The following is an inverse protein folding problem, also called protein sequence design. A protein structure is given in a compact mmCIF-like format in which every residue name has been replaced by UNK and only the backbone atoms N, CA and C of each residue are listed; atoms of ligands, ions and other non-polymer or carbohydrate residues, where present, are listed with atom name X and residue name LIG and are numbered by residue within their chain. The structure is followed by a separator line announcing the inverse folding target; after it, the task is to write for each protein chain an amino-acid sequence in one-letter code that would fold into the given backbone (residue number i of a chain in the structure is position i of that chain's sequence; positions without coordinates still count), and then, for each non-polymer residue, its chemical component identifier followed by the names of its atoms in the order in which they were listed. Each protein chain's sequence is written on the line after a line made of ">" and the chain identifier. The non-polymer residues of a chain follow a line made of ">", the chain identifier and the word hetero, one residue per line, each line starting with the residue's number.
data_IF_629948319265
#
_entry.id   IF_629948319265
#
_cell.length_a   1.000
_cell.length_b   1.000
_cell.length_c   1.000
_cell.angle_alpha   90.00
_cell.angle_beta   90.00
_cell.angle_gamma   90.00
#
_symmetry.space_group_name_H-M   'P 1'
#
loop_
_entity.id
_entity.type
_entity.pdbx_description
1 polymer ?
#
# COMPACT_ATOMS: atom_id res chain seq x y z
N UNK A 1 -16.71 -25.12 -40.12
CA UNK A 1 -17.65 -24.62 -40.05
C UNK A 1 -17.44 -23.61 -38.45
N UNK A 2 -17.25 -22.23 -38.92
CA UNK A 2 -17.01 -21.12 -38.46
C UNK A 2 -17.02 -20.59 -37.18
N UNK A 3 -16.63 -21.25 -35.87
CA UNK A 3 -17.06 -20.16 -34.66
C UNK A 3 -16.54 -18.92 -34.55
N UNK A 4 -17.43 -17.59 -34.79
CA UNK A 4 -16.66 -16.19 -34.91
C UNK A 4 -16.45 -15.62 -34.02
N UNK A 5 -15.40 -14.58 -33.89
CA UNK A 5 -15.08 -13.97 -32.83
C UNK A 5 -16.08 -12.79 -32.50
N UNK A 6 -16.35 -12.75 -30.78
CA UNK A 6 -17.07 -11.42 -30.28
C UNK A 6 -15.63 -11.33 -29.53
N UNK A 7 -14.62 -10.58 -29.80
CA UNK A 7 -13.76 -9.69 -29.20
C UNK A 7 -14.21 -7.99 -29.36
N UNK A 8 -15.35 -8.09 -28.35
CA UNK A 8 -15.70 -6.94 -28.08
C UNK A 8 -14.60 -5.84 -28.29
N UNK A 9 -14.24 -4.84 -28.65
CA UNK A 9 -13.31 -3.74 -28.79
C UNK A 9 -13.48 -3.08 -27.26
N UNK A 10 -12.61 -2.90 -26.29
CA UNK A 10 -12.47 -2.32 -25.35
C UNK A 10 -12.37 -1.24 -25.47
N UNK A 11 -13.08 0.08 -25.09
CA UNK A 11 -13.11 1.61 -25.19
C UNK A 11 -11.36 1.69 -24.06
N UNK A 12 -10.19 2.42 -25.12
CA UNK A 12 -9.26 2.04 -24.54
C UNK A 12 -9.53 3.04 -23.05
N UNK A 13 -9.17 2.44 -22.16
CA UNK A 13 -9.55 3.55 -20.90
C UNK A 13 -8.08 4.12 -20.65
N UNK A 14 -8.94 5.50 -20.58
CA UNK A 14 -7.78 6.55 -19.78
C UNK A 14 -6.72 6.19 -18.77
N UNK A 15 -5.40 5.63 -19.01
CA UNK A 15 -4.68 5.46 -17.96
C UNK A 15 -3.95 6.07 -17.38
N UNK A 16 -4.18 8.00 -17.62
CA UNK A 16 -3.18 8.83 -17.05
C UNK A 16 -4.12 9.50 -15.70
N UNK A 17 -3.47 8.48 -14.83
CA UNK A 17 -3.40 8.75 -13.19
C UNK A 17 -2.99 10.09 -12.64
N UNK A 18 -3.92 10.84 -12.31
CA UNK A 18 -3.27 12.15 -11.43
C UNK A 18 -3.06 12.14 -10.06
N UNK A 19 -2.60 13.00 -9.32
CA UNK A 19 -2.75 13.33 -8.17
C UNK A 19 -4.00 13.10 -7.32
N UNK A 20 -5.01 13.76 -7.88
CA UNK A 20 -5.91 14.10 -7.60
C UNK A 20 -7.54 13.01 -7.48
N UNK A 21 -7.25 11.71 -8.36
CA UNK A 21 -7.23 10.54 -9.11
C UNK A 21 -7.08 9.61 -7.38
N UNK A 22 -5.67 9.38 -7.10
CA UNK A 22 -5.34 8.83 -5.35
C UNK A 22 -5.91 9.86 -4.63
N UNK A 23 -5.81 10.97 -4.36
CA UNK A 23 -6.34 11.30 -3.24
C UNK A 23 -7.65 11.11 -3.18
N UNK A 24 -8.51 10.97 -4.07
CA UNK A 24 -10.14 10.10 -3.79
C UNK A 24 -9.74 8.84 -2.97
N UNK A 25 -8.67 8.01 -3.31
CA UNK A 25 -8.75 7.03 -2.96
C UNK A 25 -8.58 6.63 -1.09
N UNK A 26 -7.81 8.11 -0.88
CA UNK A 26 -7.09 8.23 0.58
C UNK A 26 -8.89 8.29 1.44
N UNK A 27 -9.70 8.40 1.10
CA UNK A 27 -11.16 8.29 1.83
C UNK A 27 -11.54 6.84 2.43
N UNK A 28 -11.18 6.45 1.84
CA UNK A 28 -11.85 4.64 2.44
C UNK A 28 -9.95 4.13 3.01
N UNK A 29 -10.45 3.13 3.68
CA UNK A 29 -9.39 2.03 3.98
C UNK A 29 -8.98 1.31 3.09
N UNK A 30 -7.40 0.65 3.68
CA UNK A 30 -6.86 -0.56 2.73
C UNK A 30 -8.15 -1.75 2.64
N UNK A 31 -8.51 -2.30 3.58
CA UNK A 31 -9.55 -3.30 3.42
C UNK A 31 -11.01 -3.14 2.42
N UNK A 32 -11.39 -1.63 2.76
CA UNK A 32 -12.25 -1.17 1.31
C UNK A 32 -11.98 -1.23 -0.10
N UNK A 33 -10.72 -0.54 -0.29
CA UNK A 33 -9.98 -0.28 -1.67
C UNK A 33 -10.06 -2.54 -1.56
N UNK A 34 -9.11 -3.11 -0.93
CA UNK A 34 -9.29 -4.49 -1.37
C UNK A 34 -10.66 -4.99 -1.91
N UNK A 35 -11.62 -4.73 -0.99
CA UNK A 35 -13.35 -5.21 -1.68
C UNK A 35 -13.43 -4.78 -2.80
N UNK A 36 -13.41 -3.54 -2.84
CA UNK A 36 -13.47 -3.05 -4.24
C UNK A 36 -12.15 -3.49 -5.78
N UNK A 37 -11.29 -3.63 -5.16
CA UNK A 37 -10.62 -4.88 -6.61
C UNK A 37 -11.26 -6.01 -6.59
N UNK A 38 -11.75 -6.74 -6.04
CA UNK A 38 -12.34 -7.99 -5.87
C UNK A 38 -13.36 -8.12 -6.94
N UNK A 39 -13.85 -6.73 -6.69
CA UNK A 39 -15.70 -6.71 -7.79
C UNK A 39 -14.68 -6.41 -9.02
N UNK A 40 -13.80 -5.38 -8.95
CA UNK A 40 -13.20 -5.16 -10.41
C UNK A 40 -12.44 -6.36 -11.04
N UNK A 41 -11.94 -6.77 -10.85
CA UNK A 41 -10.67 -7.66 -10.72
C UNK A 41 -11.00 -9.15 -10.01
N UNK A 42 -11.73 -9.99 -10.15
CA UNK A 42 -12.05 -11.34 -9.07
C UNK A 42 -10.81 -11.93 -9.25
N UNK A 43 -9.73 -11.98 -10.34
CA UNK A 43 -8.75 -12.94 -9.75
C UNK A 43 -7.83 -12.86 -9.21
N UNK A 44 -8.12 -11.00 -8.47
CA UNK A 44 -6.54 -10.48 -7.55
C UNK A 44 -7.10 -10.82 -6.17
N UNK A 45 -8.01 -11.75 -5.88
CA UNK A 45 -8.79 -12.32 -4.48
C UNK A 45 -8.06 -13.11 -3.48
N UNK A 46 -6.85 -13.42 -4.16
CA UNK A 46 -5.79 -13.99 -3.43
C UNK A 46 -4.09 -13.39 -3.27
N UNK A 47 -4.32 -12.21 -3.94
CA UNK A 47 -3.00 -11.91 -3.75
C UNK A 47 -2.86 -10.10 -4.73
N UNK A 48 -1.47 -9.32 -4.08
CA UNK A 48 -1.62 -7.87 -4.44
C UNK A 48 -1.65 -7.04 -3.37
N UNK A 49 -1.50 -7.24 -2.18
CA UNK A 49 -1.65 -7.09 -1.16
C UNK A 49 -0.56 -7.54 0.12
N UNK A 50 -0.65 -7.03 1.27
CA UNK A 50 0.40 -7.61 2.50
C UNK A 50 -0.70 -8.87 3.09
N UNK A 51 0.55 -9.89 3.84
CA UNK A 51 0.07 -10.99 3.62
C UNK A 51 0.05 -11.34 5.25
N UNK A 52 1.17 -10.76 5.63
CA UNK A 52 1.94 -11.12 6.90
C UNK A 52 1.53 -9.97 8.34
N UNK A 53 1.87 -10.55 9.36
CA UNK A 53 2.25 -9.45 10.31
C UNK A 53 2.90 -8.02 10.20
N UNK A 54 2.88 -7.21 10.53
CA UNK A 54 2.90 -5.47 10.54
C UNK A 54 2.53 -4.73 11.89
N UNK A 55 3.50 -4.01 11.78
CA UNK A 55 3.38 -2.56 12.87
C UNK A 55 3.06 -1.47 12.21
N UNK A 56 2.02 -0.46 12.64
CA UNK A 56 1.85 0.69 11.97
C UNK A 56 2.49 1.61 13.51
N UNK A 57 3.05 2.53 12.66
CA UNK A 57 3.75 3.92 13.63
C UNK A 57 2.68 4.49 14.29
N UNK A 58 1.79 4.70 13.82
CA UNK A 58 0.42 5.78 14.32
C UNK A 58 -1.10 5.02 13.60
N UNK A 59 -1.36 4.51 13.74
CA UNK A 59 -2.66 3.36 13.65
C UNK A 59 -3.70 4.84 13.20
N UNK A 60 -3.58 5.83 14.38
CA UNK A 60 -4.75 6.86 13.88
C UNK A 60 -4.74 7.64 12.57
N UNK A 61 -3.14 7.70 12.08
CA UNK A 61 -3.18 7.59 10.73
C UNK A 61 -4.34 7.81 9.18
N UNK A 62 -4.86 8.68 8.45
CA UNK A 62 -5.70 8.34 7.48
C UNK A 62 -5.05 7.41 6.31
N UNK A 63 -5.51 6.72 5.43
CA UNK A 63 -5.16 5.60 4.56
C UNK A 63 -4.10 6.71 3.16
N UNK A 64 -2.86 6.21 3.21
CA UNK A 64 -2.29 7.48 1.84
C UNK A 64 -2.09 6.23 0.30
N UNK A 65 -2.82 6.88 -0.50
CA UNK A 65 -1.89 6.78 -2.05
C UNK A 65 -1.70 7.04 -2.88
N UNK A 66 -0.06 6.78 -3.25
CA UNK A 66 0.51 7.18 -4.26
C UNK A 66 1.38 5.82 -4.92
N UNK A 67 2.55 6.37 -6.10
CA UNK A 67 3.41 5.82 -6.56
C UNK A 67 4.26 5.34 -5.91
N UNK A 68 4.40 4.26 -6.03
CA UNK A 68 5.66 3.09 -5.46
C UNK A 68 7.39 4.16 -5.90
N UNK A 69 8.14 3.56 -4.52
CA UNK A 69 8.94 4.22 -4.85
C UNK A 69 10.22 2.80 -4.10
N UNK A 70 10.90 1.74 -4.60
CA UNK A 70 11.26 0.83 -4.72
C UNK A 70 12.76 0.76 -3.84
N UNK A 71 13.19 0.16 -2.95
CA UNK A 71 14.64 0.01 -2.68
C UNK A 71 14.78 -1.51 -1.77
N UNK A 72 16.02 -1.93 -1.83
CA UNK A 72 16.66 -3.17 -1.02
C UNK A 72 17.73 -2.28 -0.05
N UNK A 73 17.32 -3.04 1.52
CA UNK A 73 18.63 -2.53 2.49
C UNK A 73 19.04 -4.18 3.08
N UNK A 74 19.93 -3.96 3.99
CA UNK A 74 20.70 -4.61 4.29
C UNK A 74 21.20 -3.98 5.43
N UNK A 75 21.16 -4.98 6.74
CA UNK A 75 21.30 -4.10 8.48
C UNK A 75 22.57 -5.52 9.53
N UNK A 76 22.50 -6.77 9.01
CA UNK A 76 23.30 -7.98 9.38
C UNK A 76 24.86 -7.79 9.70
N UNK A 77 25.46 -7.11 8.30
CA UNK A 77 26.68 -6.82 7.88
C UNK A 77 26.79 -5.54 7.65
N UNK A 78 28.28 -5.24 7.66
CA UNK A 78 28.85 -3.51 7.14
C UNK A 78 28.73 -4.12 5.48
N UNK A 79 28.67 -2.67 4.96
CA UNK A 79 28.28 -2.48 3.53
C UNK A 79 29.80 -3.14 2.90
N UNK A 80 29.91 -3.78 1.38
CA UNK A 80 31.31 -3.64 0.90
C UNK A 80 31.23 -2.42 -0.02
N UNK A 81 30.47 -1.43 0.40
CA UNK A 81 30.79 -0.05 -0.35
C UNK A 81 31.67 0.94 0.26
N UNK A 82 32.62 1.39 -0.14
CA UNK A 82 32.96 2.75 0.77
C UNK A 82 32.23 3.90 0.89
N UNK A 83 32.76 4.47 2.12
CA UNK A 83 31.94 5.68 2.38
C UNK A 83 31.73 6.73 1.58
N UNK A 84 32.53 6.68 1.00
CA UNK A 84 31.89 7.99 -0.55
C UNK A 84 30.89 7.21 -1.42
N UNK A 85 31.11 5.77 -2.03
CA UNK A 85 30.10 5.16 -2.98
C UNK A 85 28.73 4.97 -2.24
N UNK A 86 28.41 4.72 -0.90
CA UNK A 86 27.52 5.22 0.51
C UNK A 86 26.75 6.36 0.43
N UNK A 87 27.78 7.18 0.41
CA UNK A 87 27.08 8.83 0.52
C UNK A 87 26.24 9.41 -1.05
N UNK A 88 27.13 8.55 -1.84
CA UNK A 88 26.93 8.78 -3.29
C UNK A 88 25.56 8.30 -3.49
N UNK A 89 25.29 6.71 -3.57
CA UNK A 89 23.64 6.05 -3.45
C UNK A 89 22.80 6.77 -2.38
N UNK A 90 23.28 7.20 -1.28
CA UNK A 90 22.27 7.77 -0.69
C UNK A 90 21.40 8.85 -1.26
N UNK A 91 22.43 9.89 -2.21
CA UNK A 91 22.54 11.02 -2.62
C UNK A 91 21.65 10.50 -3.87
N UNK A 92 21.48 9.92 -4.19
CA UNK A 92 20.74 9.09 -5.74
C UNK A 92 19.36 8.24 -5.11
N UNK A 93 19.46 8.08 -4.07
CA UNK A 93 17.96 7.84 -3.66
C UNK A 93 17.34 8.47 -2.93
N UNK A 94 17.52 9.70 -2.70
CA UNK A 94 16.38 11.01 -2.28
C UNK A 94 16.34 11.61 -3.77
N UNK A 95 16.88 11.90 -4.47
CA UNK A 95 16.59 12.24 -5.58
C UNK A 95 15.32 11.55 -6.14
N UNK A 96 15.77 9.95 -6.93
CA UNK A 96 15.11 8.53 -6.75
C UNK A 96 13.59 9.01 -6.37
N UNK A 97 13.35 8.91 -5.22
CA UNK A 97 12.46 9.16 -4.20
C UNK A 97 11.65 10.27 -4.13
N UNK A 98 11.96 10.99 -4.69
CA UNK A 98 11.77 12.71 -5.30
C UNK A 98 11.31 12.82 -6.93
N UNK A 99 11.57 12.24 -7.15
CA UNK A 99 10.98 11.96 -8.72
C UNK A 99 9.64 12.14 -8.74
N UNK A 100 9.52 12.81 -10.05
CA UNK A 100 8.14 11.97 -10.87
C UNK A 100 7.44 10.75 -11.00
N UNK A 101 6.38 10.21 -11.00
CA UNK A 101 5.31 11.13 -10.84
C UNK A 101 4.92 11.29 -9.20
N UNK A 102 4.08 11.65 -8.86
CA UNK A 102 3.83 12.14 -7.24
C UNK A 102 2.39 12.15 -7.05
N UNK A 103 1.92 11.74 -5.82
CA UNK A 103 2.60 12.01 -4.06
C UNK A 103 2.94 10.22 -4.42
N UNK A 104 4.75 10.25 -3.62
CA UNK A 104 5.08 8.87 -3.51
C UNK A 104 5.16 8.38 -2.18
N UNK A 105 5.17 6.68 -2.25
CA UNK A 105 5.47 5.77 -1.32
C UNK A 105 6.54 5.02 -0.95
N UNK A 106 7.44 5.12 -0.36
CA UNK A 106 8.22 4.08 -0.70
C UNK A 106 8.10 2.81 -0.17
N UNK A 107 8.63 1.51 -0.51
CA UNK A 107 8.84 0.29 -0.58
C UNK A 107 9.97 -0.12 -0.23
N UNK A 108 10.40 -0.80 0.97
CA UNK A 108 11.65 -0.94 0.76
C UNK A 108 12.00 -2.21 1.85
N UNK A 109 12.39 -3.24 0.93
CA UNK A 109 12.61 -4.45 1.39
C UNK A 109 14.05 -4.81 1.98
N UNK A 110 13.90 -4.82 2.87
CA UNK A 110 14.81 -5.60 3.82
C UNK A 110 15.28 -6.69 3.35
N UNK A 111 16.87 -7.23 2.93
CA UNK A 111 16.68 -8.41 2.72
C UNK A 111 17.91 -9.28 3.00
N UNK A 112 17.97 -9.22 4.32
CA UNK A 112 18.68 -9.94 5.67
C UNK A 112 18.41 -11.30 5.81
N UNK A 113 19.02 -12.35 5.57
CA UNK A 113 18.23 -13.77 6.00
C UNK A 113 16.88 -13.79 7.27
N UNK A 114 17.02 -12.53 8.32
CA UNK A 114 15.83 -12.49 9.30
C UNK A 114 15.58 -10.95 8.87
N UNK A 115 15.00 -10.13 8.19
CA UNK A 115 14.46 -8.91 8.27
C UNK A 115 14.39 -8.44 9.54
N UNK A 116 14.89 -7.15 9.57
CA UNK A 116 14.48 -5.83 10.79
C UNK A 116 16.25 -6.56 11.70
N UNK A 117 16.93 -6.45 11.82
CA UNK A 117 18.37 -6.43 12.39
C UNK A 117 18.15 -4.95 12.92
N UNK A 118 18.22 -3.99 11.59
CA UNK A 118 18.88 -3.02 11.72
C UNK A 118 17.38 -2.26 11.26
N UNK A 119 17.40 -1.02 12.12
CA UNK A 119 16.05 -0.12 11.61
C UNK A 119 16.55 1.24 10.42
N UNK A 120 16.20 0.81 9.05
CA UNK A 120 16.57 1.81 8.51
C UNK A 120 15.89 2.84 9.04
N UNK A 121 14.25 3.18 9.22
CA UNK A 121 13.66 3.85 9.43
C UNK A 121 13.25 4.66 11.37
N UNK A 122 13.48 6.05 11.07
CA UNK A 122 13.34 6.51 12.40
C UNK A 122 12.88 8.07 12.49
N UNK A 123 13.94 8.57 13.38
CA UNK A 123 13.26 10.53 13.41
C UNK A 123 13.67 11.09 11.78
N UNK A 124 15.15 10.64 11.61
CA UNK A 124 15.78 11.57 10.85
C UNK A 124 15.32 10.96 9.34
N UNK A 125 15.21 9.70 8.80
CA UNK A 125 14.63 9.12 7.88
C UNK A 125 13.17 9.96 7.41
N UNK A 126 12.68 9.69 8.53
CA UNK A 126 11.02 9.84 8.05
C UNK A 126 10.47 11.60 7.77
N UNK A 127 11.03 12.01 8.92
CA UNK A 127 11.47 13.85 8.56
C UNK A 127 11.52 14.30 7.27
N UNK A 128 13.61 13.50 6.84
CA UNK A 128 13.75 13.75 5.15
C UNK A 128 12.90 13.36 4.44
N UNK A 129 12.24 12.32 3.86
CA UNK A 129 10.83 11.36 3.09
C UNK A 129 9.83 12.40 3.38
N UNK A 130 9.41 12.98 4.48
CA UNK A 130 8.46 13.78 4.44
C UNK A 130 8.97 15.08 3.73
N UNK A 131 9.85 15.73 4.37
CA UNK A 131 10.28 16.78 3.46
C UNK A 131 9.95 16.61 2.08
N UNK A 132 10.50 15.87 0.69
CA UNK A 132 10.83 15.29 -0.64
C UNK A 132 9.31 14.91 -0.81
N UNK A 133 8.29 15.47 0.21
CA UNK A 133 6.73 14.77 -0.29
C UNK A 133 6.60 13.45 -0.91
N UNK A 134 7.17 12.60 0.19
CA UNK A 134 6.82 11.27 0.34
C UNK A 134 5.64 10.72 1.93
N UNK A 135 4.79 10.21 1.22
CA UNK A 135 3.46 10.24 2.20
C UNK A 135 3.89 9.14 3.55
N UNK A 136 4.96 8.39 2.71
CA UNK A 136 4.43 7.12 3.62
C UNK A 136 5.56 6.11 3.26
N UNK A 137 5.90 5.04 4.05
CA UNK A 137 6.65 3.98 3.63
C UNK A 137 5.78 2.62 3.92
N UNK A 138 6.46 1.48 3.45
CA UNK A 138 6.31 0.20 3.72
C UNK A 138 7.45 -0.83 4.21
N UNK A 139 8.06 -1.73 4.85
CA UNK A 139 9.00 -2.07 4.83
C UNK A 139 8.43 -3.32 5.59
N UNK A 140 9.80 -4.61 5.29
CA UNK A 140 9.75 -5.57 6.23
C UNK A 140 10.73 -5.42 7.17
N UNK A 141 11.13 -4.35 7.56
CA UNK A 141 12.49 -3.78 7.93
C UNK A 141 11.85 -3.66 9.58
N UNK A 142 12.93 -2.87 10.35
CA UNK A 142 12.35 -2.27 11.65
C UNK A 142 12.84 -1.02 11.58
N UNK A 143 11.84 -0.27 12.60
CA UNK A 143 11.66 0.92 12.65
C UNK A 143 12.10 1.69 13.99
N UNK A 144 12.44 2.99 14.50
CA UNK A 144 12.52 3.16 15.89
C UNK A 144 12.70 4.58 15.70
N UNK A 145 12.67 5.38 17.13
CA UNK A 145 12.52 6.18 17.70
C UNK A 145 10.67 6.85 17.37
N UNK A 146 9.83 5.72 17.59
CA UNK A 146 8.48 6.10 17.77
C UNK A 146 8.26 7.56 17.74
N UNK A 147 8.26 7.94 19.41
CA UNK A 147 7.73 9.56 19.66
C UNK A 147 8.07 10.49 18.71
N UNK A 148 9.32 10.15 18.35
CA UNK A 148 10.22 11.84 17.22
C UNK A 148 9.84 10.93 15.72
N UNK A 149 9.69 10.43 15.58
CA UNK A 149 9.41 10.00 13.76
C UNK A 149 8.07 11.28 13.52
N UNK A 150 8.34 11.43 12.41
CA UNK A 150 7.93 12.57 11.43
C UNK A 150 5.98 12.53 11.94
N UNK A 151 5.43 13.60 12.37
CA UNK A 151 3.78 13.24 12.70
C UNK A 151 3.36 13.67 11.32
N UNK A 152 1.90 12.55 10.96
CA UNK A 152 1.30 12.40 9.84
C UNK A 152 2.35 11.51 8.50
N UNK A 153 3.43 10.92 8.81
CA UNK A 153 4.21 10.16 7.99
C UNK A 153 3.97 8.97 8.18
N UNK A 154 2.82 8.29 7.51
CA UNK A 154 2.25 6.70 7.48
C UNK A 154 3.57 5.85 7.25
N UNK A 155 3.89 5.22 8.45
CA UNK A 155 5.36 4.34 8.13
C UNK A 155 4.58 2.66 8.84
N UNK A 156 4.81 1.90 7.91
CA UNK A 156 4.42 0.22 8.46
C UNK A 156 5.60 -0.53 8.00
N UNK A 157 5.96 -1.19 9.58
CA UNK A 157 7.31 -1.54 9.46
C UNK A 157 6.83 -3.37 10.59
N UNK A 158 7.99 -4.09 10.25
CA UNK A 158 8.08 -5.48 10.47
C UNK A 158 8.17 -6.02 11.99
N UNK A 159 8.94 -4.50 12.54
CA UNK A 159 9.80 -4.67 13.67
C UNK A 159 9.95 -3.37 14.37
N UNK A 160 9.72 -3.42 15.89
CA UNK A 160 10.01 -1.94 16.32
C UNK A 160 11.27 -2.33 16.89
N UNK A 161 12.53 -1.58 16.29
CA UNK A 161 13.83 -1.77 17.07
C UNK A 161 14.46 -0.99 17.50
N UNK A 162 16.00 -1.40 18.47
CA UNK A 162 16.52 -0.08 18.81
C UNK A 162 17.74 0.46 18.13
N UNK A 163 17.84 -0.23 17.25
CA UNK A 163 19.60 -0.06 16.45
C UNK A 163 19.51 0.03 15.33
N UNK A 164 20.17 0.83 14.51
CA UNK A 164 20.22 0.72 12.78
C UNK A 164 21.08 0.01 12.72
N UNK A 165 22.04 -0.90 13.89
CA UNK A 165 23.21 -1.58 13.35
C UNK A 165 23.69 -1.42 11.95
N UNK A 166 24.36 -2.23 10.96
CA UNK A 166 25.20 -1.78 9.50
C UNK A 166 24.20 -1.45 8.58
N UNK A 167 22.90 -0.79 9.01
CA UNK A 167 21.90 -0.73 7.70
C UNK A 167 22.38 0.35 6.25
N UNK A 168 22.20 -0.22 5.78
CA UNK A 168 22.58 0.64 4.37
C UNK A 168 21.48 -0.04 3.08
N UNK A 169 21.70 1.11 1.94
CA UNK A 169 21.03 0.83 0.82
C UNK A 169 21.63 -0.83 0.11
N UNK A 170 20.92 -1.60 -0.54
CA UNK A 170 21.91 -2.15 -1.84
C UNK A 170 21.42 -1.71 -2.78
N UNK A 171 20.40 -1.74 -3.42
CA UNK A 171 19.57 -1.43 -4.48
C UNK A 171 18.62 -0.05 -4.55
N UNK A 172 18.45 0.19 -5.73
CA UNK A 172 17.49 1.43 -5.76
C UNK A 172 16.66 1.13 -6.98
N UNK A 173 15.62 1.76 -7.13
CA UNK A 173 14.44 1.86 -8.30
C UNK A 173 14.64 -0.21 -9.12
N UNK A 174 14.33 -1.09 -7.55
CA UNK A 174 14.56 -2.79 -8.42
C UNK A 174 12.75 -3.37 -7.91
N UNK A 175 13.06 -4.31 -8.38
CA UNK A 175 11.78 -5.04 -7.93
C UNK A 175 11.76 -5.46 -6.50
N UNK A 176 10.69 -5.44 -5.31
CA UNK A 176 10.69 -5.61 -3.96
C UNK A 176 9.08 -6.80 -4.00
N UNK A 177 10.10 -7.41 -2.58
CA UNK A 177 8.76 -8.23 -2.04
C UNK A 177 8.20 -7.74 0.05
N UNK A 178 7.91 -7.20 -0.12
CA UNK A 178 7.31 -6.39 1.28
C UNK A 178 6.16 -7.13 1.90
N UNK A 179 6.27 -8.27 2.70
CA UNK A 179 4.87 -8.89 3.73
C UNK A 179 3.88 -9.75 2.28
N UNK A 180 4.48 -10.20 1.58
CA UNK A 180 3.93 -10.99 0.29
C UNK A 180 3.51 -10.16 -0.60
N UNK A 181 3.62 -8.43 -0.63
CA UNK A 181 3.12 -7.87 -1.89
C UNK A 181 4.76 -7.37 -2.66
N UNK A 182 4.24 -7.96 -4.04
CA UNK A 182 5.29 -7.67 -4.87
C UNK A 182 5.36 -6.71 -5.42
N UNK A 183 5.96 -5.31 -5.51
CA UNK A 183 6.18 -4.06 -6.23
C UNK A 183 7.17 -3.48 -6.82
N UNK A 184 7.24 -2.73 -7.95
CA UNK A 184 8.20 -1.87 -8.89
C UNK A 184 7.75 -0.58 -8.75
N UNK A 185 8.73 -0.11 -8.93
CA UNK A 185 8.84 1.47 -9.16
C UNK A 185 7.38 1.82 -10.18
N UNK A 186 6.72 2.69 -9.41
CA UNK A 186 5.51 3.32 -10.26
C UNK A 186 4.27 2.56 -10.06
N UNK A 187 4.08 1.71 -9.17
CA UNK A 187 2.92 1.03 -9.36
C UNK A 187 2.63 1.82 -8.29
N UNK A 188 1.13 1.61 -7.72
CA UNK A 188 0.18 2.65 -7.27
C UNK A 188 -0.11 2.01 -5.74
N UNK A 189 -0.11 2.17 -4.90
CA UNK A 189 0.06 1.78 -3.52
C UNK A 189 -1.05 2.38 -2.69
N UNK A 190 -2.14 1.96 -2.29
CA UNK A 190 -2.68 2.40 -1.18
C UNK A 190 -2.34 1.49 -0.12
N UNK A 191 -2.18 2.30 1.27
CA UNK A 191 -1.30 1.89 2.68
C UNK A 191 -2.49 2.51 3.84
N UNK A 192 -2.36 1.65 4.62
CA UNK A 192 -2.53 2.18 6.27
C UNK A 192 -2.50 1.04 7.56
N UNK A 193 -3.22 1.34 8.49
CA UNK A 193 -2.98 0.04 9.54
C UNK A 193 -3.06 -1.62 9.40
N UNK A 194 -4.51 -1.74 8.46
CA UNK A 194 -4.28 -2.69 7.83
C UNK A 194 -3.48 -3.50 7.22
N UNK A 195 -2.04 -2.55 6.38
CA UNK A 195 -1.15 -3.15 5.51
C UNK A 195 -1.27 -2.10 4.08
N UNK A 196 -0.90 -3.08 3.16
CA UNK A 196 -1.38 -2.19 1.61
C UNK A 196 -1.42 -3.35 0.81
N UNK A 197 -1.76 -2.39 -0.09
CA UNK A 197 -2.53 -3.33 -1.74
C UNK A 197 -2.25 -2.06 -3.13
N UNK A 198 -1.38 -3.34 -3.86
CA UNK A 198 -1.22 -2.61 -5.22
C UNK A 198 -2.23 -2.43 -6.19
N UNK A 199 -3.04 -1.15 -6.34
CA UNK A 199 -4.07 -0.83 -7.40
C UNK A 199 -3.08 -0.84 -8.75
N UNK A 200 -4.04 -1.74 -9.45
CA UNK A 200 -3.89 -1.70 -11.11
C UNK A 200 -4.06 -0.49 -11.74
N UNK A 201 -3.68 0.42 -12.77
CA UNK A 201 -3.93 1.46 -12.93
C UNK A 201 -5.78 1.62 -13.63
N UNK A 202 -5.33 0.55 -14.36
CA UNK A 202 -7.19 0.56 -15.03
C UNK A 202 -8.37 0.28 -13.88
N UNK A 203 -8.05 0.20 -12.64
CA UNK A 203 -8.96 0.15 -11.54
C UNK A 203 -9.44 1.62 -10.89
N UNK A 204 -8.16 2.22 -10.76
CA UNK A 204 -8.18 3.72 -9.97
C UNK A 204 -9.14 4.50 -9.86
N UNK A 205 -9.68 4.69 -11.86
CA UNK A 205 -11.17 5.28 -11.19
C UNK A 205 -12.37 4.69 -11.57
N UNK A 206 -12.43 3.40 -11.04
CA UNK A 206 -13.43 2.51 -11.20
C UNK A 206 -13.97 2.19 -9.42
N UNK A 207 -12.74 2.38 -8.88
CA UNK A 207 -13.06 2.04 -7.68
C UNK A 207 -13.92 2.80 -6.88
N UNK A 208 -13.94 4.43 -6.89
CA UNK A 208 -15.17 5.01 -6.11
C UNK A 208 -16.69 4.53 -6.13
N UNK A 209 -17.63 4.46 -7.35
CA UNK A 209 -18.37 3.44 -8.20
C UNK A 209 -18.34 2.43 -7.57
N UNK A 210 -17.68 1.36 -7.30
CA UNK A 210 -17.72 0.16 -6.32
C UNK A 210 -17.67 -0.03 -5.30
N UNK A 211 -17.11 0.69 -4.13
CA UNK A 211 -17.05 1.41 -3.06
C UNK A 211 -18.62 1.72 -2.90
N UNK A 212 -18.91 3.00 -3.95
CA UNK A 212 -20.37 3.10 -3.16
C UNK A 212 -21.33 1.96 -3.23
N UNK A 213 -21.70 0.79 -4.56
CA UNK A 213 -22.06 0.08 -4.57
C UNK A 213 -22.08 -1.06 -3.33
N UNK A 214 -20.32 -1.26 -3.04
CA UNK A 214 -20.59 -2.18 -1.76
C UNK A 214 -21.05 -1.60 -0.65
N UNK A 215 -20.63 -0.51 -0.44
CA UNK A 215 -21.14 0.35 0.75
C UNK A 215 -23.05 0.09 0.95
N UNK A 216 -23.56 0.45 0.02
CA UNK A 216 -25.12 0.33 0.30
C UNK A 216 -25.69 -0.72 0.09
N UNK A 217 -25.12 -1.96 -0.35
CA UNK A 217 -25.46 -3.05 0.12
C UNK A 217 -24.74 -3.72 1.19
N UNK A 218 -23.91 -3.22 2.05
CA UNK A 218 -23.17 -3.34 3.16
C UNK A 218 -24.60 -3.26 3.80
N UNK A 219 -24.65 -1.40 4.28
CA UNK A 219 -25.79 -0.82 4.77
C UNK A 219 -27.10 -1.52 5.68
N UNK A 220 -27.43 -2.31 4.36
CA UNK A 220 -28.77 -2.91 4.73
C UNK A 220 -28.27 -3.89 5.31
N UNK A 221 -27.43 -4.50 5.52
CA UNK A 221 -27.12 -6.00 6.47
C UNK A 221 -26.89 -5.23 7.76
N UNK A 222 -26.05 -4.10 7.93
CA UNK A 222 -25.96 -3.11 9.37
C UNK A 222 -26.85 -3.03 9.81
N UNK A 223 -28.08 -2.32 9.13
CA UNK A 223 -29.10 -1.95 9.68
C UNK A 223 -30.27 -3.15 10.20
N UNK A 224 -30.03 -3.60 9.50
CA UNK A 224 -30.66 -5.17 9.83
C UNK A 224 -30.09 -5.74 11.30
N UNK A 225 -28.92 -5.94 10.99
CA UNK A 225 -28.16 -6.50 11.82
C UNK A 225 -28.24 -5.93 13.45
N UNK A 226 -28.24 -4.28 13.42
CA UNK A 226 -27.63 -3.42 14.38
C UNK A 226 -29.48 -3.28 15.36
N UNK A 227 -30.88 -3.65 14.35
CA UNK A 227 -32.23 -3.59 14.72
C UNK A 227 -32.22 -4.53 16.42
N UNK A 228 -33.27 -4.24 17.01
CA UNK A 228 -33.46 -5.06 18.30
C UNK A 228 -34.43 -6.52 18.02
N UNK A 229 -34.55 -6.35 16.42
CA UNK A 229 -35.53 -7.62 16.23
C UNK A 229 -34.37 -8.76 15.29
N UNK A 230 -33.39 -8.50 15.37
CA UNK A 230 -32.80 -9.52 14.71
C UNK A 230 -32.72 -10.58 15.08
N UNK A 231 -32.36 -11.16 13.75
CA UNK A 231 -32.56 -13.11 13.63
C UNK A 231 -31.96 -13.69 12.50
N UNK A 232 -31.73 -14.82 12.41
CA UNK A 232 -31.07 -15.45 11.56
C UNK A 232 -32.40 -15.30 10.17
N UNK A 233 -33.37 -15.53 10.67
CA UNK A 233 -34.71 -15.08 9.69
C UNK A 233 -34.69 -14.14 9.01
N UNK A 234 -34.67 -13.11 9.84
CA UNK A 234 -34.02 -11.66 9.03
C UNK A 234 -33.26 -11.21 8.23
N UNK A 235 -31.96 -11.84 8.81
CA UNK A 235 -30.59 -11.82 7.78
C UNK A 235 -31.33 -12.57 6.60
N UNK A 236 -31.49 -13.69 6.24
CA UNK A 236 -31.44 -14.28 5.35
C UNK A 236 -32.38 -13.56 4.18
N UNK A 237 -33.36 -13.07 4.78
CA UNK A 237 -34.23 -12.10 4.07
C UNK A 237 -33.97 -11.07 3.51
N UNK A 238 -32.82 -10.05 4.47
CA UNK A 238 -31.96 -9.30 3.93
C UNK A 238 -30.95 -9.54 2.89
N UNK A 239 -30.36 -10.65 3.33
CA UNK A 239 -29.27 -11.12 1.91
C UNK A 239 -29.69 -11.02 0.83
N UNK A 240 -31.72 -11.76 0.67
CA UNK A 240 -32.06 -11.45 -0.38
C UNK A 240 -32.39 -10.27 -1.06
N UNK A 241 -32.36 -9.04 -0.78
CA UNK A 241 -32.37 -8.44 -0.77
C UNK A 241 -31.27 -7.36 -1.78
N UNK A 242 -30.16 -7.55 -1.47
CA UNK A 242 -28.89 -7.20 -1.98
C UNK A 242 -28.68 -7.77 -3.32
N UNK A 243 -28.88 -8.91 -3.42
CA UNK A 243 -28.88 -9.57 -5.16
C UNK A 243 -29.65 -8.04 -6.26
N UNK A 244 -30.29 -7.62 -5.57
CA UNK A 244 -31.54 -6.50 -6.67
C UNK A 244 -30.49 -5.37 -6.63
N UNK A 245 -29.34 -4.72 -5.68
CA UNK A 245 -29.08 -3.49 -5.69
C UNK A 245 -27.20 -3.65 -7.05
N UNK A 246 -28.15 -2.95 -8.16
CA UNK A 246 -26.68 -2.34 -8.86
C UNK A 246 -25.87 -1.38 -8.76
#
# INVERSE_FOLDING_TARGET
>A
MIIGQFVKKGKMMDTNITSDDLAILTKWDTPTICNALEEIIPERRGYGFTTTHLFSLDPALPPVCGFARTATIQAAAPSPETTEQMVAKRAAYYEYVAATPAPTIVIIQDIDPQPGVGAFWGEVQTNIHKGLGVLGAVTNGSFRDVPDSARGFNLIGGKVGPSHAFVHLVDIDCQVTVFGLTAKTNDIIHADQHGAVLIPPAAVKQIPAVVDLISRREEIILEAAKSADFTVAKLKTTMGQIKDIH
#
